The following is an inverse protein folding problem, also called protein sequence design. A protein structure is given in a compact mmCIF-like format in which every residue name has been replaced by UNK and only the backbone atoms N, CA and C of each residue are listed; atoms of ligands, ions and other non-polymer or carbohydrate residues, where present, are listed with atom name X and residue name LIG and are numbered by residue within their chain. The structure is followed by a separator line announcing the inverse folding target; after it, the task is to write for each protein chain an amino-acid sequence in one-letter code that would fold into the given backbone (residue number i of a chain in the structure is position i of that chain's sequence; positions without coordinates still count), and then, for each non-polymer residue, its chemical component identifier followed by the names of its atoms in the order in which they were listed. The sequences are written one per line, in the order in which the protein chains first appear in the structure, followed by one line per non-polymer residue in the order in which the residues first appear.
data_IF_361685796721
#
_entry.id   IF_361685796721
#
_cell.length_a   1.000
_cell.length_b   1.000
_cell.length_c   1.000
_cell.angle_alpha   90.00
_cell.angle_beta   90.00
_cell.angle_gamma   90.00
#
_symmetry.space_group_name_H-M   'P 1'
#
loop_
_entity.id
_entity.type
_entity.pdbx_description
1 polymer ?
#
# COMPACT_ATOMS: atom_id res chain seq x y z
N UNK A 1 3.79 -6.01 -17.28
CA UNK A 1 3.83 -5.53 -16.02
C UNK A 1 2.63 -5.59 -15.59
N UNK A 2 2.62 -6.05 -13.98
CA UNK A 2 1.31 -6.46 -13.32
C UNK A 2 0.38 -5.42 -13.43
N UNK A 3 -0.82 -5.84 -13.88
CA UNK A 3 -2.20 -5.32 -13.93
C UNK A 3 -2.46 -4.17 -12.59
N UNK A 4 -2.05 -4.40 -11.66
CA UNK A 4 -1.98 -3.71 -10.47
C UNK A 4 -1.02 -2.22 -10.28
N UNK A 5 0.18 -2.83 -10.63
CA UNK A 5 1.27 -1.62 -11.11
C UNK A 5 0.77 -0.71 -11.75
N UNK A 6 0.10 -0.95 -13.13
CA UNK A 6 -0.44 0.09 -14.20
C UNK A 6 -1.43 0.44 -13.24
N UNK A 7 -2.06 -0.02 -12.79
CA UNK A 7 -3.36 0.76 -12.43
C UNK A 7 -3.68 1.98 -11.42
N UNK A 8 -2.28 1.84 -10.14
CA UNK A 8 -1.00 2.33 -9.27
C UNK A 8 -1.14 3.54 -10.17
N UNK A 9 0.08 3.15 -10.82
CA UNK A 9 0.84 4.29 -12.03
C UNK A 9 -0.12 5.07 -12.60
N UNK A 10 -1.58 4.83 -13.33
CA UNK A 10 -2.71 5.58 -13.44
C UNK A 10 -2.73 6.59 -12.36
N UNK A 11 -3.53 6.08 -11.30
CA UNK A 11 -4.03 6.71 -9.97
C UNK A 11 -3.18 7.77 -9.33
N UNK A 12 -1.73 7.64 -9.67
CA UNK A 12 -0.36 8.26 -8.79
C UNK A 12 -0.34 9.23 -10.26
N UNK A 13 -0.66 9.15 -11.66
CA UNK A 13 -0.45 10.32 -12.49
C UNK A 13 -1.66 11.65 -12.42
N UNK A 14 -2.37 10.82 -11.84
CA UNK A 14 -3.67 12.14 -11.92
C UNK A 14 -3.67 13.36 -10.68
N UNK A 15 -3.81 14.57 -11.34
CA UNK A 15 -3.36 15.58 -10.89
C UNK A 15 -3.76 15.70 -9.23
N UNK A 16 -4.80 15.07 -8.97
CA UNK A 16 -4.99 15.18 -7.27
C UNK A 16 -4.02 14.32 -6.27
N UNK A 17 -3.68 13.17 -7.13
CA UNK A 17 -2.48 12.32 -6.21
C UNK A 17 -1.28 13.17 -6.12
N UNK A 18 -1.06 14.35 -6.64
CA UNK A 18 0.28 15.60 -6.36
C UNK A 18 0.00 16.12 -5.45
N UNK A 19 -1.35 16.68 -5.35
CA UNK A 19 -1.67 17.56 -4.05
C UNK A 19 -1.82 16.81 -2.66
N UNK A 20 -2.49 15.41 -2.62
CA UNK A 20 -1.95 14.32 -1.70
C UNK A 20 -0.95 14.18 -1.32
N UNK A 21 -0.06 13.96 -2.53
CA UNK A 21 1.43 13.61 -1.58
C UNK A 21 2.33 15.15 -0.88
N UNK A 22 2.03 16.05 -2.12
CA UNK A 22 2.69 17.23 -0.70
C UNK A 22 1.80 17.61 0.28
N UNK A 23 0.56 17.54 0.62
CA UNK A 23 0.06 17.17 1.77
C UNK A 23 0.94 16.31 2.73
N UNK A 24 0.93 14.82 2.43
CA UNK A 24 1.36 13.97 3.15
C UNK A 24 2.70 14.21 4.02
N UNK A 25 3.64 14.34 2.72
CA UNK A 25 5.01 14.22 2.77
C UNK A 25 6.00 15.68 2.20
N UNK A 26 5.68 16.43 1.59
CA UNK A 26 5.50 17.77 0.70
C UNK A 26 6.19 18.49 1.67
N UNK A 27 7.35 19.55 1.54
CA UNK A 27 7.68 21.02 2.65
C UNK A 27 7.05 21.26 3.48
N UNK A 28 5.42 21.45 2.76
CA UNK A 28 4.48 22.33 3.15
C UNK A 28 3.14 21.01 4.40
N UNK A 29 4.09 19.92 4.58
CA UNK A 29 3.10 19.07 5.13
C UNK A 29 2.73 19.21 6.50
N UNK A 30 1.81 19.46 7.53
CA UNK A 30 1.43 19.51 8.46
C UNK A 30 1.38 18.02 9.56
N UNK A 31 1.38 17.05 8.64
CA UNK A 31 0.87 15.88 9.01
C UNK A 31 2.01 15.60 9.88
N UNK A 32 2.08 15.03 11.34
CA UNK A 32 3.01 14.73 12.26
C UNK A 32 2.70 13.34 12.94
N UNK A 33 3.64 12.33 12.61
CA UNK A 33 3.42 11.10 13.24
C UNK A 33 3.41 9.98 11.59
N UNK A 34 2.60 8.50 12.37
CA UNK A 34 2.78 7.53 11.10
C UNK A 34 1.23 7.83 10.06
N UNK A 35 1.68 7.99 9.26
CA UNK A 35 1.18 7.24 8.21
C UNK A 35 0.26 5.93 7.89
N UNK A 36 -1.30 5.75 8.64
CA UNK A 36 -1.66 4.63 8.47
C UNK A 36 -2.72 4.53 7.25
N UNK A 37 -2.30 3.52 6.41
CA UNK A 37 -2.97 3.45 5.21
C UNK A 37 -4.74 2.24 5.37
N UNK A 38 -5.57 2.23 4.86
CA UNK A 38 -6.79 1.38 4.81
C UNK A 38 -7.44 0.79 3.50
N UNK A 39 -7.68 -0.10 3.57
CA UNK A 39 -8.11 0.01 2.07
C UNK A 39 -8.77 -1.44 2.09
N UNK A 40 -9.91 -1.41 1.45
CA UNK A 40 -10.68 -2.68 1.10
C UNK A 40 -11.24 -4.00 -0.22
N UNK A 41 -11.21 -4.65 -0.34
CA UNK A 41 -10.99 -5.44 -1.48
C UNK A 41 -10.06 -5.53 -2.33
N UNK A 42 -9.77 -4.96 -3.60
CA UNK A 42 -8.75 -5.08 -4.61
C UNK A 42 -7.80 -3.86 -3.93
N UNK A 43 -8.61 -2.86 -3.44
CA UNK A 43 -7.90 -1.64 -2.77
C UNK A 43 -7.13 -2.17 -1.78
N UNK A 44 -7.24 -2.47 -0.91
CA UNK A 44 -6.31 -3.63 -0.31
C UNK A 44 -4.93 -3.78 -1.00
N UNK A 45 -4.97 -4.71 -1.52
CA UNK A 45 -3.94 -5.43 -2.83
C UNK A 45 -2.99 -4.64 -3.06
N UNK A 46 -3.89 -3.57 -3.61
CA UNK A 46 -3.08 -2.25 -3.97
C UNK A 46 -2.37 -1.44 -3.12
N UNK A 47 -3.07 -0.81 -1.98
CA UNK A 47 -2.11 -0.78 -1.17
C UNK A 47 -1.35 -1.66 -0.08
N UNK A 48 -1.22 -2.65 -0.57
CA UNK A 48 -0.17 -3.77 0.01
C UNK A 48 0.75 -3.41 -1.14
N UNK A 49 0.94 -3.33 -2.23
CA UNK A 49 1.45 -3.12 -3.29
C UNK A 49 2.24 -1.63 -3.09
N UNK A 50 1.93 -0.84 -2.88
CA UNK A 50 1.79 0.61 -2.31
C UNK A 50 3.13 0.82 -1.12
N UNK A 51 2.52 -0.10 -0.18
CA UNK A 51 3.12 -0.08 0.94
C UNK A 51 4.41 -0.38 1.04
N UNK A 52 4.83 -2.04 0.41
CA UNK A 52 5.98 -2.40 -0.22
C UNK A 52 6.84 -1.30 -0.74
N UNK A 53 6.28 -0.54 -1.95
CA UNK A 53 7.17 0.53 -2.91
C UNK A 53 7.87 1.50 -1.85
N UNK A 54 6.49 1.77 -0.73
CA UNK A 54 6.90 3.00 0.01
C UNK A 54 8.20 2.78 0.92
N UNK A 55 7.99 1.69 1.66
CA UNK A 55 8.74 1.06 2.62
C UNK A 55 10.09 0.66 2.04
N UNK A 56 10.57 -0.04 0.32
CA UNK A 56 11.70 -0.23 -0.04
C UNK A 56 12.17 1.11 -1.27
N UNK A 57 11.51 2.09 -0.95
CA UNK A 57 12.03 2.58 -1.84
C UNK A 57 11.95 2.92 -3.17
N UNK A 58 11.04 2.02 -3.73
CA UNK A 58 10.42 1.95 -5.03
C UNK A 58 9.13 2.54 -5.43
N UNK A 59 8.81 3.89 -5.13
CA UNK A 59 8.03 4.48 -5.01
C UNK A 59 7.99 5.07 -6.64
N UNK A 60 9.39 5.21 -7.11
CA UNK A 60 9.89 6.22 -8.26
C UNK A 60 9.14 5.17 -9.09
N UNK A 61 8.90 3.82 -9.42
CA UNK A 61 8.43 2.94 -10.12
C UNK A 61 6.91 3.31 -10.30
N UNK A 62 6.19 3.73 -9.52
CA UNK A 62 4.45 3.88 -9.40
C UNK A 62 4.17 5.53 -9.23
N UNK A 63 5.08 6.71 -9.17
CA UNK A 63 4.65 7.86 -9.35
C UNK A 63 5.78 8.21 -9.72
N UNK A 64 5.29 9.77 -10.31
CA UNK A 64 6.51 10.91 -10.90
C UNK A 64 7.91 11.46 -9.89
N UNK A 65 8.88 11.45 -10.57
CA UNK A 65 9.96 11.66 -10.11
C UNK A 65 10.00 12.99 -8.69
N UNK A 66 9.55 14.12 -9.00
CA UNK A 66 9.17 14.67 -8.54
C UNK A 66 8.36 14.58 -7.27
N UNK A 67 7.66 13.96 -7.01
CA UNK A 67 6.72 13.97 -5.79
C UNK A 67 7.71 13.54 -5.00
N UNK A 68 7.18 13.80 -3.40
CA UNK A 68 7.84 13.43 -2.07
C UNK A 68 7.68 11.73 -2.28
N UNK A 69 8.81 11.62 -1.29
CA UNK A 69 8.78 9.92 -1.00
C UNK A 69 7.90 9.96 0.67
N UNK A 70 7.39 9.14 0.83
CA UNK A 70 7.05 8.69 1.92
C UNK A 70 6.90 6.90 2.41
N UNK A 71 6.67 7.12 3.47
CA UNK A 71 6.76 5.76 4.45
C UNK A 71 5.03 5.42 4.95
N UNK A 72 4.68 4.30 5.11
CA UNK A 72 3.49 3.65 5.36
C UNK A 72 4.00 3.14 6.79
N UNK A 73 3.27 3.14 7.90
CA UNK A 73 4.08 2.90 9.18
C UNK A 73 3.12 1.83 9.00
N UNK A 74 1.66 1.46 9.43
CA UNK A 74 0.57 0.82 9.62
C UNK A 74 -0.36 0.69 7.94
N UNK A 75 -0.60 -0.80 8.00
CA UNK A 75 -1.61 -0.85 7.01
C UNK A 75 -2.90 -2.28 7.48
N UNK A 76 -3.59 -1.20 7.10
CA UNK A 76 -5.28 -2.22 7.71
C UNK A 76 -5.70 -3.12 6.32
N UNK A 77 -6.03 -3.62 5.91
CA UNK A 77 -7.10 -4.34 4.87
C UNK A 77 -8.15 -5.44 4.99
N UNK A 78 -9.33 -4.88 4.42
CA UNK A 78 -10.44 -5.37 4.91
C UNK A 78 -10.69 -6.23 3.57
N UNK A 79 -11.32 -7.53 3.66
CA UNK A 79 -11.76 -8.20 2.62
C UNK A 79 -10.84 -8.30 1.12
N UNK A 80 -9.86 -8.41 1.23
CA UNK A 80 -8.52 -7.90 0.24
C UNK A 80 -8.03 -9.41 0.10
N UNK A 81 -8.03 -9.83 -1.73
CA UNK A 81 -6.91 -10.87 -1.79
C UNK A 81 -5.87 -10.46 -1.45
N UNK A 82 -5.04 -11.76 -1.36
CA UNK A 82 -3.25 -12.01 -1.35
C UNK A 82 -2.84 -11.64 -2.52
N UNK A 83 -2.30 -10.28 -2.80
CA UNK A 83 -1.52 -9.87 -3.86
C UNK A 83 -0.34 -10.49 -4.07
N UNK A 84 0.53 -11.41 -3.25
CA UNK A 84 1.98 -12.06 -3.42
C UNK A 84 1.58 -13.09 -2.89
N UNK A 85 2.22 -14.61 -3.32
CA UNK A 85 2.43 -15.71 -3.15
C UNK A 85 3.56 -15.81 -1.82
N UNK A 86 4.28 -14.94 -1.64
CA UNK A 86 5.18 -14.94 -0.42
C UNK A 86 4.86 -13.70 0.37
N UNK A 87 4.58 -13.55 1.40
CA UNK A 87 4.66 -12.14 2.71
C UNK A 87 5.34 -11.07 1.77
N UNK A 88 4.71 -10.07 1.96
CA UNK A 88 5.80 -9.03 1.69
C UNK A 88 6.58 -8.40 2.95
N UNK A 89 7.66 -8.22 2.65
CA UNK A 89 8.83 -8.16 3.57
C UNK A 89 8.69 -6.27 3.80
N UNK A 90 9.01 -5.85 5.56
CA UNK A 90 9.09 -4.39 5.79
C UNK A 90 9.95 -4.38 6.17
N UNK A 91 11.53 -3.48 5.29
CA UNK A 91 12.84 -3.68 5.79
C UNK A 91 12.82 -2.06 7.02
N UNK A 92 11.69 -1.54 6.80
CA UNK A 92 11.82 -0.65 8.32
C UNK A 92 11.87 -1.55 9.51
N UNK A 93 11.67 -2.33 9.64
CA UNK A 93 11.18 -3.39 11.28
C UNK A 93 12.17 -4.86 11.24
N UNK A 94 12.93 -4.67 12.35
CA UNK A 94 13.45 -6.11 12.68
C UNK A 94 13.05 -7.78 12.41
N UNK A 95 11.37 -7.41 13.15
CA UNK A 95 10.46 -8.47 12.26
C UNK A 95 10.11 -8.92 11.10
N UNK A 96 10.55 -7.88 10.48
CA UNK A 96 9.91 -7.91 9.24
C UNK A 96 8.71 -7.50 8.65
N UNK A 97 7.26 -7.69 9.30
CA UNK A 97 6.45 -7.31 9.43
C UNK A 97 5.74 -5.70 9.46
N UNK A 98 4.60 -5.79 8.56
CA UNK A 98 4.12 -4.07 8.72
C UNK A 98 3.07 -4.39 10.24
N UNK A 99 3.08 -3.01 10.80
CA UNK A 99 2.43 -3.28 11.59
C UNK A 99 0.84 -2.93 11.53
N UNK A 100 -0.36 -3.96 11.82
CA UNK A 100 -1.76 -3.51 11.21
C UNK A 100 -2.14 -5.77 10.62
N UNK A 101 -3.20 -5.32 10.03
CA UNK A 101 -4.00 -6.70 10.22
C UNK A 101 -4.60 -6.61 8.69
N UNK A 102 -4.39 -7.99 7.98
CA UNK A 102 -5.63 -8.67 6.72
C UNK A 102 -6.59 -8.83 7.81
N UNK A 103 -7.67 -8.39 8.00
CA UNK A 103 -9.34 -8.50 8.30
C UNK A 103 -9.71 -9.04 7.56
N UNK A 104 -10.77 -10.23 7.71
CA UNK A 104 -11.36 -11.00 6.68
C UNK A 104 -12.94 -11.35 7.84
N UNK A 105 -13.87 -11.22 6.58
CA UNK A 105 -15.08 -11.67 6.80
C UNK A 105 -15.95 -13.19 6.75
N UNK A 106 -15.89 -13.74 7.25
CA UNK A 106 -16.27 -14.76 7.82
C UNK A 106 -17.58 -15.70 6.36
N UNK A 107 -18.28 -14.72 6.05
CA UNK A 107 -19.40 -14.25 4.86
C UNK A 107 -19.09 -14.08 3.59
N UNK A 108 -17.28 -13.30 3.15
CA UNK A 108 -16.57 -12.66 2.19
C UNK A 108 -16.29 -13.86 1.51
N UNK A 109 -16.31 -14.46 0.10
CA UNK A 109 -15.81 -15.33 -0.73
C UNK A 109 -14.35 -15.06 -0.86
N UNK A 110 -13.61 -13.75 -0.88
CA UNK A 110 -12.33 -13.37 -1.14
C UNK A 110 -11.25 -14.00 0.01
N UNK A 111 -11.97 -14.24 1.29
CA UNK A 111 -11.64 -15.13 2.68
C UNK A 111 -11.14 -16.68 1.75
N UNK A 112 -11.27 -17.09 1.10
CA UNK A 112 -11.90 -18.45 0.66
C UNK A 112 -10.74 -18.39 -0.41
N UNK A 113 -10.24 -17.57 -1.15
CA UNK A 113 -8.91 -17.32 -2.12
C UNK A 113 -7.96 -17.55 -1.32
N UNK A 114 -7.81 -16.70 -0.47
CA UNK A 114 -6.71 -16.95 0.38
C UNK A 114 -6.26 -17.93 1.54
N UNK A 115 -6.92 -18.74 1.77
CA UNK A 115 -6.41 -19.92 2.11
C UNK A 115 -5.98 -21.02 1.41
N UNK A 116 -5.88 -20.74 -0.08
CA UNK A 116 -5.23 -21.64 -0.69
C UNK A 116 -4.31 -22.21 -1.35
N UNK A 117 -3.53 -20.77 -0.58
CA UNK A 117 -1.84 -20.29 -0.31
C UNK A 117 -0.91 -20.53 0.47
N UNK A 118 -1.75 -20.63 1.46
CA UNK A 118 -0.80 -21.35 2.50
C UNK A 118 -0.93 -22.48 3.17
#
# INVERSE_FOLDING_TARGET
YAPYVRLLRHHTSLGNWSKIMNLLAGPESTCKGELTFSAESMGGTAGEMLTACANDGGLHELMDSGLPNFTLQTLYTFGSPAGTVRPLHNNLREDGCFKGRRIFFDWDPIEKFNRMFN
#
